data_IF_224014777310
#
_entry.id   IF_224014777310
#
_cell.length_a   1.000
_cell.length_b   1.000
_cell.length_c   1.000
_cell.angle_alpha   90.00
_cell.angle_beta   90.00
_cell.angle_gamma   90.00
#
_symmetry.space_group_name_H-M   'P 1'
#
loop_
_entity.id
_entity.type
_entity.pdbx_description
1 polymer ?
#
# COMPACT_ATOMS: atom_id res chain seq x y z
N UNK A 1 12.15 13.48 -10.71
CA UNK A 1 11.40 13.89 -9.53
C UNK A 1 9.89 14.66 -9.84
N UNK A 2 10.24 15.03 -10.55
CA UNK A 2 8.49 15.96 -11.14
C UNK A 2 7.01 14.46 -11.49
N UNK A 3 7.56 13.37 -12.24
CA UNK A 3 6.50 12.50 -12.81
C UNK A 3 6.28 11.70 -11.57
N UNK A 4 6.91 11.44 -10.45
CA UNK A 4 6.82 10.87 -8.87
C UNK A 4 5.76 11.80 -8.29
N UNK A 5 6.11 13.02 -8.18
CA UNK A 5 5.37 14.03 -7.19
C UNK A 5 3.81 14.08 -7.94
N UNK A 6 3.54 13.84 -9.35
CA UNK A 6 2.54 13.81 -9.94
C UNK A 6 1.78 12.39 -9.81
N UNK A 7 2.18 11.61 -10.07
CA UNK A 7 1.87 10.13 -9.58
C UNK A 7 1.35 9.81 -7.92
N UNK A 8 2.04 10.25 -7.30
CA UNK A 8 1.67 10.31 -5.36
C UNK A 8 0.77 11.43 -5.69
N UNK A 9 0.49 12.53 -6.22
CA UNK A 9 -0.44 13.74 -5.86
C UNK A 9 -1.99 13.02 -6.04
N UNK A 10 -1.50 11.94 -7.63
CA UNK A 10 -2.83 11.24 -8.05
C UNK A 10 -2.95 10.48 -7.38
N UNK A 11 -2.57 10.00 -6.55
CA UNK A 11 -2.89 8.62 -5.70
C UNK A 11 -3.68 9.18 -4.60
N UNK A 12 -2.84 10.32 -4.35
CA UNK A 12 -3.80 10.97 -2.63
C UNK A 12 -5.05 11.37 -3.01
N UNK A 13 -5.53 12.10 -4.06
CA UNK A 13 -6.20 12.39 -4.60
C UNK A 13 -7.50 11.29 -5.15
N UNK A 14 -7.48 10.24 -5.45
CA UNK A 14 -8.14 9.28 -5.86
C UNK A 14 -8.15 8.83 -4.63
N UNK A 15 -7.13 8.29 -3.47
CA UNK A 15 -7.64 7.93 -2.20
C UNK A 15 -6.89 8.39 -1.13
N UNK A 16 -7.19 9.20 -0.27
CA UNK A 16 -6.02 9.83 0.96
C UNK A 16 -5.56 9.00 1.59
N UNK A 17 -6.00 7.52 1.31
CA UNK A 17 -5.59 6.52 1.99
C UNK A 17 -4.02 6.20 1.28
N UNK A 18 -4.17 6.14 0.30
CA UNK A 18 -2.92 6.32 -0.54
C UNK A 18 -1.29 7.16 -0.19
N UNK A 19 -1.88 8.27 0.81
CA UNK A 19 -0.52 8.68 1.38
C UNK A 19 0.51 7.47 2.31
N UNK A 20 0.39 6.60 2.65
CA UNK A 20 1.18 5.41 2.47
C UNK A 20 2.39 4.82 1.26
N UNK A 21 1.83 5.39 0.27
CA UNK A 21 2.67 4.88 -1.04
C UNK A 21 4.07 6.07 -1.20
N UNK A 22 4.10 7.35 0.35
CA UNK A 22 5.50 7.83 0.57
C UNK A 22 6.40 7.12 0.75
N UNK A 23 6.32 6.04 0.97
CA UNK A 23 7.04 5.59 1.96
C UNK A 23 7.94 4.29 0.86
N UNK A 24 7.51 4.34 -0.56
CA UNK A 24 8.01 3.67 -1.25
C UNK A 24 9.20 4.31 -1.96
N UNK A 25 9.52 5.50 -2.74
CA UNK A 25 10.14 6.48 -2.93
C UNK A 25 11.30 6.88 -1.58
N UNK A 26 10.65 6.79 0.02
CA UNK A 26 11.49 7.35 1.03
C UNK A 26 13.00 5.86 1.61
N UNK A 27 11.76 4.91 1.50
CA UNK A 27 12.19 3.59 1.90
C UNK A 27 13.14 2.79 0.66
N UNK A 28 13.20 3.57 -0.37
CA UNK A 28 13.72 2.70 -1.69
C UNK A 28 14.79 2.64 -1.40
N UNK A 29 15.71 1.33 -1.43
CA UNK A 29 17.16 1.06 -1.54
C UNK A 29 17.88 1.78 0.17
N UNK A 30 17.23 1.49 1.13
CA UNK A 30 17.24 1.07 2.36
C UNK A 30 17.17 -0.12 3.67
N UNK A 31 18.49 -0.86 3.64
CA UNK A 31 18.92 -1.77 4.73
C UNK A 31 19.63 -1.84 5.87
N UNK A 32 20.06 -0.43 6.06
CA UNK A 32 20.73 -0.09 6.77
C UNK A 32 21.51 0.77 7.44
N UNK A 33 22.12 1.29 8.77
CA UNK A 33 22.02 2.95 8.95
C UNK A 33 23.14 3.63 7.60
N UNK A 34 24.07 3.41 7.66
CA UNK A 34 24.69 3.73 6.34
C UNK A 34 24.07 4.50 4.96
N UNK A 35 22.93 3.45 4.73
CA UNK A 35 22.51 3.25 3.23
C UNK A 35 21.46 4.56 3.71
N UNK A 36 20.77 4.23 4.74
CA UNK A 36 19.67 5.65 5.19
C UNK A 36 20.94 6.80 5.31
N UNK A 37 21.50 6.86 5.49
CA UNK A 37 22.55 8.91 5.49
C UNK A 37 23.16 8.59 4.04
N UNK A 38 23.02 7.47 3.85
CA UNK A 38 23.41 7.97 1.98
C UNK A 38 22.17 8.24 1.55
N UNK A 39 20.43 7.75 1.67
CA UNK A 39 19.92 8.13 1.33
C UNK A 39 19.43 9.71 1.58
N UNK A 40 19.73 10.17 2.52
CA UNK A 40 19.19 11.50 3.04
C UNK A 40 20.98 12.34 2.76
N UNK A 41 21.79 12.06 2.71
CA UNK A 41 22.37 12.61 1.49
C UNK A 41 22.06 12.78 0.04
N UNK A 42 21.84 12.11 -0.85
CA UNK A 42 20.90 11.96 -2.17
C UNK A 42 19.78 13.19 -2.10
N UNK A 43 19.22 12.82 -1.04
CA UNK A 43 18.06 14.16 -1.36
C UNK A 43 18.41 15.49 -0.74
N UNK A 44 19.09 15.53 0.09
CA UNK A 44 19.87 16.83 0.44
C UNK A 44 20.60 17.50 -0.97
N UNK A 45 21.56 16.33 -2.13
CA UNK A 45 22.29 16.76 -3.02
C UNK A 45 21.09 17.26 -3.88
N UNK A 46 20.10 16.89 -4.48
CA UNK A 46 19.01 17.27 -4.99
C UNK A 46 18.10 17.66 -4.55
N UNK A 47 17.88 18.35 -3.61
CA UNK A 47 17.41 19.18 -3.15
C UNK A 47 16.13 20.37 -4.08
N UNK A 48 16.35 20.63 -5.21
CA UNK A 48 16.03 21.21 -6.02
C UNK A 48 14.41 20.28 -6.80
N UNK A 49 15.71 19.16 -6.95
CA UNK A 49 14.80 18.23 -8.20
C UNK A 49 13.64 17.54 -6.81
N UNK A 50 13.79 17.32 -5.45
CA UNK A 50 12.67 17.21 -4.29
C UNK A 50 11.60 18.40 -4.24
N UNK A 51 12.29 19.75 -4.36
CA UNK A 51 11.29 21.29 -4.48
C UNK A 51 10.43 20.99 -5.68
N UNK A 52 11.08 20.46 -6.49
CA UNK A 52 10.24 20.67 -8.18
C UNK A 52 9.14 19.11 -8.04
N UNK A 53 9.55 18.07 -7.04
CA UNK A 53 8.60 17.15 -6.96
C UNK A 53 7.51 17.20 -5.85
N UNK A 54 8.04 17.87 -4.86
CA UNK A 54 6.85 18.38 -3.78
C UNK A 54 5.98 19.41 -4.58
N UNK A 55 6.65 20.32 -5.41
CA UNK A 55 5.58 20.93 -5.91
C UNK A 55 4.81 20.66 -6.86
N UNK A 56 5.15 19.55 -7.85
CA UNK A 56 4.11 19.00 -8.58
C UNK A 56 3.36 18.05 -7.85
N UNK A 57 3.55 17.60 -6.65
CA UNK A 57 2.85 16.76 -5.87
C UNK A 57 1.66 17.76 -5.24
N UNK A 58 1.72 18.85 -4.93
CA UNK A 58 1.18 19.46 -4.43
C UNK A 58 -0.19 20.28 -5.37
N UNK A 59 -0.16 20.44 -6.67
CA UNK A 59 -0.88 21.03 -7.50
C UNK A 59 -2.28 19.77 -7.91
N UNK A 60 -1.92 18.86 -7.40
CA UNK A 60 -2.93 17.72 -7.67
C UNK A 60 -4.02 17.62 -6.52
N UNK A 61 -3.40 17.89 -5.16
CA UNK A 61 -4.58 18.02 -4.17
C UNK A 61 -5.65 19.48 -3.99
N UNK A 62 -4.76 20.52 -4.40
CA UNK A 62 -4.63 21.79 -4.41
C UNK A 62 -6.39 21.67 -5.50
N UNK A 63 -6.70 21.10 -6.08
CA UNK A 63 -7.51 20.97 -7.30
C UNK A 63 -8.56 20.50 -6.53
N UNK A 64 -8.43 19.83 -5.77
CA UNK A 64 -9.74 19.27 -4.22
C UNK A 64 -9.85 20.42 -3.24
N UNK A 65 -9.06 20.91 -2.96
CA UNK A 65 -9.17 21.94 -1.88
C UNK A 65 -10.11 23.00 -2.81
N UNK A 66 -9.88 24.02 -4.14
CA UNK A 66 -10.18 25.02 -4.52
C UNK A 66 -11.60 24.36 -4.76
N UNK A 67 -12.05 22.94 -5.20
CA UNK A 67 -13.16 22.62 -5.69
C UNK A 67 -14.05 22.77 -4.50
N UNK A 68 -13.55 22.10 -2.95
CA UNK A 68 -13.82 22.20 -1.52
C UNK A 68 -14.01 23.77 -1.56
N UNK A 69 -13.92 24.65 -1.59
CA UNK A 69 -13.85 25.69 -1.32
C UNK A 69 -14.98 27.02 -2.60
N UNK A 70 -14.89 26.24 -3.55
CA UNK A 70 -16.18 26.50 -4.49
C UNK A 70 -17.37 26.02 -3.90
N UNK A 71 -17.80 25.03 -3.91
CA UNK A 71 -18.52 24.18 -3.17
C UNK A 71 -19.48 24.69 -1.82
N UNK A 72 -18.60 23.60 -0.54
CA UNK A 72 -18.97 24.01 0.55
C UNK A 72 -18.36 25.42 1.14
N UNK A 73 -17.76 26.28 0.54
CA UNK A 73 -17.02 27.44 1.12
C UNK A 73 -15.63 27.41 2.33
N UNK A 74 -15.00 26.34 2.56
CA UNK A 74 -14.26 26.01 2.71
C UNK A 74 -12.66 24.67 2.13
N UNK A 75 -11.88 25.21 2.60
CA UNK A 75 -11.16 24.62 1.63
C UNK A 75 -10.44 23.13 2.03
N UNK A 76 -11.05 22.69 3.02
CA UNK A 76 -11.11 21.39 3.81
C UNK A 76 -12.38 21.26 4.43
N UNK A 77 -12.88 20.11 3.76
CA UNK A 77 -14.16 19.83 3.25
C UNK A 77 -14.34 18.20 4.29
N UNK A 78 -14.58 17.80 5.28
CA UNK A 78 -14.84 16.24 5.63
C UNK A 78 -16.51 15.96 5.02
N UNK A 79 -16.84 15.20 4.58
CA UNK A 79 -17.49 14.69 3.55
C UNK A 79 -18.03 13.37 4.06
N UNK A 80 -17.98 13.00 4.97
CA UNK A 80 -18.25 11.67 5.94
C UNK A 80 -19.00 12.09 7.35
N UNK A 81 -19.87 13.32 7.17
CA UNK A 81 -20.33 13.73 8.48
C UNK A 81 -20.93 12.61 9.46
N UNK A 82 -21.58 10.98 9.20
CA UNK A 82 -22.08 10.37 9.81
C UNK A 82 -21.46 9.10 9.69
N UNK A 83 -20.20 8.70 9.49
CA UNK A 83 -19.72 7.43 9.74
C UNK A 83 -18.19 7.69 10.35
N UNK A 84 -18.28 7.16 11.79
CA UNK A 84 -17.35 7.62 12.63
C UNK A 84 -15.74 7.45 12.36
N UNK A 85 -14.65 8.05 12.31
CA UNK A 85 -13.60 8.38 12.23
C UNK A 85 -12.58 7.28 11.83
N UNK A 86 -11.17 7.38 12.63
CA UNK A 86 -10.25 6.17 12.97
C UNK A 86 -10.42 5.65 14.07
N UNK A 87 -10.46 4.59 14.69
CA UNK A 87 -10.77 3.56 15.62
C UNK A 87 -8.88 3.25 15.46
N UNK A 88 -8.36 3.76 16.37
CA UNK A 88 -6.62 3.33 16.19
C UNK A 88 -6.44 2.21 17.17
N UNK A 89 -7.35 1.88 17.80
CA UNK A 89 -7.04 0.87 18.74
C UNK A 89 -6.95 -0.90 18.11
N UNK A 90 -6.92 -0.50 16.84
CA UNK A 90 -6.98 -2.20 16.59
C UNK A 90 -8.11 -3.33 16.41
N UNK A 91 -9.02 -2.86 17.02
CA UNK A 91 -10.83 -3.70 17.44
C UNK A 91 -10.77 -4.50 15.64
N UNK A 92 -10.97 -3.81 15.24
CA UNK A 92 -11.33 -4.41 13.90
C UNK A 92 -10.10 -4.87 12.71
N UNK A 93 -8.87 -5.41 13.24
CA UNK A 93 -7.92 -6.10 12.38
C UNK A 93 -8.49 -7.15 11.96
N UNK A 94 -8.73 -8.03 13.40
CA UNK A 94 -8.94 -9.71 12.70
C UNK A 94 -10.79 -9.70 12.14
N UNK A 95 -11.67 -8.65 12.02
CA UNK A 95 -12.62 -8.31 11.16
C UNK A 95 -12.07 -7.94 9.86
N UNK A 96 -11.22 -7.04 9.52
CA UNK A 96 -10.55 -7.10 7.96
C UNK A 96 -9.87 -8.32 7.40
N UNK A 97 -9.15 -9.25 8.39
CA UNK A 97 -8.53 -10.43 8.02
C UNK A 97 -9.70 -11.72 7.20
N UNK A 98 -10.47 -11.55 8.71
CA UNK A 98 -11.28 -12.85 8.39
C UNK A 98 -13.06 -12.98 8.76
N UNK A 99 -13.34 -11.60 8.34
CA UNK A 99 -14.88 -11.42 8.98
C UNK A 99 -15.23 -11.94 7.57
N UNK A 100 -16.59 -13.13 7.92
CA UNK A 100 -17.55 -13.38 7.09
C UNK A 100 -18.12 -12.46 5.88
N UNK A 101 -18.92 -11.04 7.33
CA UNK A 101 -19.22 -10.32 6.03
C UNK A 101 -18.49 -9.53 5.15
N UNK A 102 -17.03 -9.01 5.44
CA UNK A 102 -16.23 -8.10 4.61
C UNK A 102 -14.67 -8.92 4.92
N UNK A 103 -13.99 -9.53 4.39
CA UNK A 103 -12.29 -10.28 4.73
C UNK A 103 -11.55 -9.87 3.51
N UNK A 104 -10.15 -9.31 3.76
CA UNK A 104 -9.04 -9.55 2.65
C UNK A 104 -8.61 -10.99 2.36
N UNK A 105 -8.27 -11.82 2.90
CA UNK A 105 -7.66 -13.15 3.19
C UNK A 105 -8.97 -14.22 2.73
N UNK A 106 -10.35 -14.00 3.31
CA UNK A 106 -11.14 -14.59 3.08
C UNK A 106 -11.63 -15.19 1.28
N UNK A 107 -11.69 -13.27 1.36
CA UNK A 107 -11.95 -13.19 -0.35
C UNK A 107 -10.71 -12.97 -1.27
N UNK A 108 -9.97 -12.58 -0.99
CA UNK A 108 -8.18 -12.20 -1.64
C UNK A 108 -7.48 -13.45 -1.36
N UNK A 109 -7.22 -14.48 -0.97
CA UNK A 109 -6.19 -15.30 -0.58
C UNK A 109 -4.96 -15.57 -1.35
N UNK A 110 -5.05 -14.94 -2.44
CA UNK A 110 -3.63 -14.85 -3.06
C UNK A 110 -2.92 -13.47 -2.46
N UNK A 111 -3.48 -12.83 -1.62
CA UNK A 111 -2.45 -11.78 -0.96
C UNK A 111 -1.60 -12.54 0.02
N UNK A 112 -1.72 -14.11 0.40
CA UNK A 112 -0.68 -13.85 1.38
C UNK A 112 0.52 -14.99 0.39
N UNK A 113 0.54 -14.84 -0.72
CA UNK A 113 1.42 -15.58 -1.58
C UNK A 113 2.43 -14.18 -2.30
N UNK A 114 1.66 -13.19 -1.94
CA UNK A 114 2.42 -11.29 -1.89
C UNK A 114 3.11 -11.02 -0.35
N UNK A 115 2.39 -11.45 0.76
CA UNK A 115 2.64 -11.61 1.93
C UNK A 115 4.29 -12.55 2.33
N UNK A 116 3.96 -13.70 1.66
CA UNK A 116 5.11 -14.58 1.89
C UNK A 116 6.54 -14.05 1.09
N UNK A 117 6.32 -13.64 0.15
CA UNK A 117 7.06 -12.17 -1.08
C UNK A 117 7.74 -11.74 -0.29
N UNK A 118 7.18 -10.69 0.31
CA UNK A 118 8.28 -9.60 1.30
C UNK A 118 9.19 -10.27 2.29
N UNK A 119 8.80 -11.38 2.69
CA UNK A 119 9.85 -12.14 3.55
C UNK A 119 10.98 -12.90 3.07
N UNK A 120 10.66 -13.23 1.40
CA UNK A 120 11.48 -13.80 0.68
C UNK A 120 12.56 -12.65 0.22
N UNK A 121 12.00 -11.74 0.22
CA UNK A 121 12.80 -10.82 -0.18
C UNK A 121 14.33 -10.32 0.71
N UNK A 122 13.57 -10.37 1.67
CA UNK A 122 14.52 -10.47 2.98
C UNK A 122 16.24 -10.76 2.36
N UNK A 123 16.11 -12.37 1.76
CA UNK A 123 17.21 -12.83 1.45
C UNK A 123 17.52 -12.26 0.13
N UNK A 124 16.50 -11.96 -1.20
CA UNK A 124 16.76 -11.83 -2.72
C UNK A 124 16.71 -10.63 -2.93
N UNK A 125 16.43 -9.66 -2.10
CA UNK A 125 16.15 -8.24 -2.07
C UNK A 125 16.36 -7.13 -1.09
N UNK A 126 17.44 -7.45 -0.30
CA UNK A 126 17.25 -7.14 0.94
C UNK A 126 17.29 -5.12 0.72
N UNK A 127 17.66 -4.88 0.05
CA UNK A 127 17.66 -3.07 0.24
C UNK A 127 16.00 -2.51 -0.38
N UNK A 128 14.88 -3.23 -0.61
CA UNK A 128 13.95 -3.09 -0.62
C UNK A 128 12.70 -3.59 -0.03
N UNK A 129 13.42 -4.74 0.85
CA UNK A 129 12.71 -5.29 1.78
C UNK A 129 11.97 -4.26 2.73
N UNK A 130 12.59 -3.62 2.92
CA UNK A 130 11.73 -2.38 4.29
C UNK A 130 10.92 -1.70 3.42
N UNK A 131 10.99 -1.32 2.38
CA UNK A 131 10.44 -0.63 1.55
C UNK A 131 8.63 -1.37 1.28
N UNK A 132 8.49 -1.85 1.25
CA UNK A 132 7.52 -2.84 1.09
C UNK A 132 6.91 -3.77 2.43
N UNK A 133 7.91 -3.83 2.96
CA UNK A 133 7.15 -4.04 4.77
C UNK A 133 6.58 -3.37 5.39
N UNK A 134 7.15 -2.24 4.92
CA UNK A 134 6.60 -0.20 6.07
C UNK A 134 5.20 -0.06 5.13
N UNK A 135 5.65 -0.19 3.98
CA UNK A 135 4.42 -0.05 2.97
C UNK A 135 2.85 -0.99 3.30
N UNK A 136 3.05 -2.21 3.50
CA UNK A 136 2.12 -3.70 3.69
C UNK A 136 1.97 -2.90 4.70
N UNK A 137 2.39 -2.61 6.56
CA UNK A 137 2.13 -2.58 7.36
C UNK A 137 0.92 -1.65 7.71
N UNK A 138 1.63 -0.25 6.90
CA UNK A 138 1.80 1.30 7.37
C UNK A 138 0.55 1.40 6.88
N UNK A 139 -0.12 0.67 5.22
CA UNK A 139 -1.38 0.65 4.79
C UNK A 139 -2.81 -0.75 5.44
N UNK A 140 -2.13 -1.51 5.68
CA UNK A 140 -3.17 -2.12 6.71
C UNK A 140 -3.73 -1.94 8.01
N UNK A 141 -2.20 -1.58 8.44
CA UNK A 141 -3.14 -0.76 9.68
C UNK A 141 -4.10 0.39 9.39
N UNK A 142 -3.60 1.18 8.56
CA UNK A 142 -4.58 2.36 8.27
C UNK A 142 -5.90 1.78 7.84
N UNK A 143 -6.33 1.10 6.75
CA UNK A 143 -7.37 0.69 6.06
C UNK A 143 -7.85 -0.46 7.45
N UNK A 144 -7.40 -1.25 8.43
CA UNK A 144 -8.09 -1.47 9.56
C UNK A 144 -8.69 -0.85 10.66
N UNK A 145 -7.85 0.66 10.66
CA UNK A 145 -8.42 1.72 11.61
C UNK A 145 -9.72 2.51 11.34
N UNK A 146 -10.12 2.18 10.26
CA UNK A 146 -11.17 2.91 9.82
C UNK A 146 -12.45 2.78 10.21
N UNK A 147 -13.21 3.40 11.00
CA UNK A 147 -14.16 2.87 12.10
C UNK A 147 -15.44 2.14 11.27
N UNK A 148 -16.08 2.43 9.91
CA UNK A 148 -16.56 1.97 8.52
C UNK A 148 -15.56 0.69 8.75
N UNK A 149 -14.92 -0.41 9.16
CA UNK A 149 -14.11 -1.23 8.37
C UNK A 149 -14.92 -2.04 7.45
N UNK A 150 -15.93 -2.19 7.29
CA UNK A 150 -16.72 -3.27 6.03
C UNK A 150 -16.75 -2.15 5.00
N UNK A 151 -16.49 -1.14 5.14
CA UNK A 151 -16.60 -0.08 3.58
C UNK A 151 -17.65 -0.27 3.01
N UNK A 152 -19.00 -0.20 3.17
CA UNK A 152 -19.89 -0.23 2.31
C UNK A 152 -20.45 -1.86 1.31
N UNK A 153 -20.94 -1.40 0.21
CA UNK A 153 -21.31 -2.56 -0.31
C UNK A 153 -20.41 -2.92 -1.61
N UNK A 154 -19.93 -3.86 -1.62
CA UNK A 154 -18.98 -4.43 -2.91
C UNK A 154 -18.44 -5.59 -2.29
N UNK A 155 -17.62 -6.77 -3.64
CA UNK A 155 -16.79 -7.68 -3.43
C UNK A 155 -15.82 -7.94 -2.24
N UNK A 156 -15.75 -8.54 -1.46
CA UNK A 156 -14.42 -8.64 -0.58
C UNK A 156 -13.97 -7.04 -0.71
N UNK A 157 -12.72 -6.65 0.01
CA UNK A 157 -12.10 -5.43 1.08
C UNK A 157 -11.63 -4.59 -0.65
N UNK A 158 -12.53 -3.29 -0.93
CA UNK A 158 -12.56 -2.52 -2.01
C UNK A 158 -10.87 -1.28 -1.63
N UNK A 159 -10.54 -1.23 -0.31
CA UNK A 159 -9.87 -0.34 -0.58
C UNK A 159 -8.30 -0.72 -0.33
N UNK A 160 -8.06 -2.21 -0.56
CA UNK A 160 -6.74 -2.74 -1.16
C UNK A 160 -6.34 -3.21 -2.32
N UNK A 161 -7.52 -2.33 -3.20
CA UNK A 161 -7.23 -3.11 -4.89
C UNK A 161 -5.88 -2.21 -5.13
N UNK A 162 -6.02 -0.80 -4.92
CA UNK A 162 -4.99 -0.14 -5.25
C UNK A 162 -3.44 -0.65 -4.97
N UNK A 163 -3.29 -1.18 -3.54
CA UNK A 163 -2.23 -2.11 -2.90
C UNK A 163 -1.43 -2.68 -3.72
N UNK A 164 -2.30 -3.71 -4.60
CA UNK A 164 -2.14 -4.71 -4.98
C UNK A 164 -1.52 -5.05 -6.51
N UNK A 165 -1.41 -3.26 -7.19
CA UNK A 165 0.02 -2.77 -7.92
C UNK A 165 1.31 -2.81 -7.17
N UNK A 166 0.81 -2.29 -6.07
CA UNK A 166 2.66 -2.44 -5.34
C UNK A 166 2.93 -4.16 -5.17
N UNK A 167 1.64 -5.07 -4.51
CA UNK A 167 2.50 -6.07 -3.62
C UNK A 167 2.53 -7.35 -4.49
N UNK A 168 2.21 -7.27 -6.23
CA UNK A 168 2.75 -7.68 -7.27
C UNK A 168 4.57 -7.94 -7.06
N UNK A 169 4.76 -7.04 -6.79
CA UNK A 169 6.86 -7.11 -6.83
C UNK A 169 6.53 -7.83 -5.65
N UNK A 170 6.64 -7.99 -4.47
CA UNK A 170 6.73 -9.05 -3.44
C UNK A 170 5.99 -10.18 -3.96
N UNK A 171 5.12 -10.47 -4.36
CA UNK A 171 4.45 -11.54 -5.08
C UNK A 171 5.65 -12.83 -6.54
N UNK A 172 5.95 -11.68 -6.92
CA UNK A 172 6.98 -11.79 -8.12
C UNK A 172 8.05 -12.65 -7.65
N UNK A 173 8.84 -12.03 -6.33
CA UNK A 173 9.97 -12.63 -5.70
C UNK A 173 9.74 -13.95 -5.43
N UNK A 174 8.38 -14.03 -4.55
CA UNK A 174 7.70 -15.35 -4.28
C UNK A 174 7.51 -15.98 -5.32
N UNK A 175 7.29 -15.97 -6.81
CA UNK A 175 7.69 -16.94 -7.84
C UNK A 175 9.24 -17.09 -8.14
N UNK A 176 9.84 -16.28 -8.48
CA UNK A 176 10.85 -16.48 -8.14
C UNK A 176 12.00 -17.26 -7.87
N UNK A 177 11.11 -17.30 -5.88
CA UNK A 177 11.90 -18.63 -5.67
C UNK A 177 11.18 -19.94 -5.33
N UNK A 178 9.82 -20.10 -6.08
CA UNK A 178 8.89 -21.07 -6.11
C UNK A 178 9.44 -21.72 -7.60
N UNK A 179 10.30 -20.61 -8.66
CA UNK A 179 10.78 -21.86 -9.80
C UNK A 179 12.04 -22.17 -9.03
N UNK A 180 12.74 -21.85 -8.20
CA UNK A 180 14.14 -22.43 -7.68
C UNK A 180 13.40 -23.69 -6.84
N UNK A 181 12.84 -23.71 -6.02
CA UNK A 181 11.96 -24.90 -5.24
C UNK A 181 11.62 -26.31 -5.66
N UNK A 182 11.89 -26.77 -5.00
CA UNK A 182 11.68 -28.06 -5.26
C UNK A 182 10.61 -28.66 -5.73
N UNK A 183 10.11 -29.79 -6.74
CA UNK A 183 8.83 -29.87 -7.68
C UNK A 183 7.86 -30.24 -6.59
N UNK A 184 7.77 -30.78 -5.67
CA UNK A 184 7.02 -30.89 -4.71
C UNK A 184 6.19 -29.38 -3.63
N UNK A 185 7.17 -28.74 -3.58
CA UNK A 185 6.77 -27.29 -2.95
C UNK A 185 6.13 -26.61 -4.35
N UNK A 186 6.42 -27.10 -5.72
CA UNK A 186 5.49 -26.76 -6.26
C UNK A 186 4.24 -26.90 -7.16
N UNK A 187 4.65 -28.42 -6.99
CA UNK A 187 2.73 -29.35 -6.81
C UNK A 187 1.89 -28.41 -5.92
N UNK A 188 2.15 -28.34 -4.36
CA UNK A 188 1.52 -28.43 -3.33
C UNK A 188 0.44 -26.93 -3.79
N UNK A 189 2.05 -25.99 -4.21
CA UNK A 189 1.40 -24.06 -4.51
C UNK A 189 0.37 -24.35 -5.70
N UNK A 190 0.29 -25.19 -6.79
CA UNK A 190 -0.25 -25.61 -7.53
C UNK A 190 -1.63 -25.67 -7.33
N UNK A 191 -1.60 -27.06 -6.49
CA UNK A 191 -2.85 -27.64 -6.09
C UNK A 191 -3.34 -26.43 -5.10
N UNK A 192 -2.83 -25.67 -4.36
CA UNK A 192 -3.66 -24.58 -3.60
C UNK A 192 -4.44 -23.94 -4.24
N UNK A 193 -3.93 -23.31 -5.45
CA UNK A 193 -3.97 -22.38 -6.60
C UNK A 193 -5.62 -22.27 -7.21
N UNK A 194 -5.35 -24.08 -7.46
CA UNK A 194 -6.39 -24.63 -8.74
C UNK A 194 -7.09 -24.66 -7.44
N UNK A 195 -7.22 -25.16 -6.64
CA UNK A 195 -8.37 -24.92 -5.25
C UNK A 195 -9.15 -23.87 -4.80
N UNK A 196 -8.53 -22.97 -5.53
CA UNK A 196 -8.99 -22.19 -4.88
C UNK A 196 -10.39 -21.12 -6.46
N UNK A 197 -9.46 -21.32 -7.57
CA UNK A 197 -9.98 -20.85 -8.97
C UNK A 197 -11.13 -22.09 -9.59
N UNK A 198 -11.04 -23.61 -9.01
CA UNK A 198 -12.04 -23.83 -9.04
C UNK A 198 -13.69 -24.08 -8.04
N UNK A 199 -13.70 -23.64 -7.11
CA UNK A 199 -14.88 -22.32 -6.55
C UNK A 199 -15.23 -21.81 -6.46
#
# INVERSE_FOLDING_TARGET
>A
MCWLGFALGFMILLRGSEIVALSIPMLWNVWNKESWVNKWRLIWDNRVQLLLGISCFMIVPMIQMLYWKYVTGQFIFFSYQNTEGFDWDGRHILKVLFSYKKSWILYTPMIILSIVGIFIMKKLARPHYLTFLVFFLAHFYLISSWAAWWQGGSFGMRYFVESYAVMCIPMGFFVRWLSHSRIWIKGITYLVLQAFFCF
#
